data_IF_641066738246
#
_entry.id   IF_641066738246
#
_cell.length_a   1.000
_cell.length_b   1.000
_cell.length_c   1.000
_cell.angle_alpha   90.00
_cell.angle_beta   90.00
_cell.angle_gamma   90.00
#
_symmetry.space_group_name_H-M   'P 1'
#
loop_
_entity.id
_entity.type
_entity.pdbx_description
1 polymer ?
#
# COMPACT_ATOMS: atom_id res chain seq x y z
N UNK A 1 4.25 47.53 19.57
CA UNK A 1 3.31 46.15 19.68
C UNK A 1 2.45 45.28 18.85
N UNK A 2 1.42 46.36 17.96
CA UNK A 2 0.99 45.89 16.96
C UNK A 2 1.45 45.96 15.71
N UNK A 3 2.47 46.83 15.21
CA UNK A 3 3.17 46.88 14.00
C UNK A 3 3.81 45.44 13.89
N UNK A 4 4.19 44.87 14.86
CA UNK A 4 4.85 43.60 14.80
C UNK A 4 4.42 42.19 14.77
N UNK A 5 3.10 42.35 15.74
CA UNK A 5 2.21 41.44 15.36
C UNK A 5 1.53 41.21 14.03
N UNK A 6 1.20 42.54 13.15
CA UNK A 6 0.85 42.86 12.00
C UNK A 6 1.88 42.25 10.91
N UNK A 7 3.09 42.52 11.25
CA UNK A 7 4.60 41.94 10.10
C UNK A 7 4.13 40.50 10.17
N UNK A 8 4.15 39.94 11.34
CA UNK A 8 3.91 38.20 11.56
C UNK A 8 2.69 37.50 11.31
N UNK A 9 1.53 38.51 11.31
CA UNK A 9 0.76 37.85 10.70
C UNK A 9 0.78 37.84 8.95
N UNK A 10 0.69 38.69 8.61
CA UNK A 10 1.64 38.44 7.17
C UNK A 10 2.57 37.22 6.67
N UNK A 11 3.24 37.61 7.43
CA UNK A 11 4.61 36.67 7.03
C UNK A 11 3.86 34.83 7.50
N UNK A 12 3.21 35.23 8.24
CA UNK A 12 2.82 33.49 8.34
C UNK A 12 1.54 33.26 7.26
N UNK A 13 0.66 34.36 6.86
CA UNK A 13 -0.19 34.17 6.08
C UNK A 13 0.57 33.57 4.60
N UNK A 14 1.62 34.32 4.08
CA UNK A 14 2.31 34.18 3.44
C UNK A 14 3.00 32.92 3.38
N UNK A 15 3.61 32.31 4.60
CA UNK A 15 3.83 30.90 4.88
C UNK A 15 2.85 29.82 4.15
N UNK A 16 1.66 30.11 4.78
CA UNK A 16 0.68 29.18 4.22
C UNK A 16 0.03 29.44 2.97
N UNK A 17 0.02 30.59 2.71
CA UNK A 17 -0.35 30.91 0.98
C UNK A 17 0.63 30.30 0.15
N UNK A 18 1.96 29.98 0.08
CA UNK A 18 2.82 29.74 -0.26
C UNK A 18 3.33 28.00 -0.51
N UNK A 19 2.24 27.30 0.85
CA UNK A 19 2.57 26.17 1.34
C UNK A 19 1.52 25.83 0.25
N UNK A 20 0.48 25.97 0.49
CA UNK A 20 -0.96 26.06 -0.88
C UNK A 20 -0.62 26.05 -1.91
N UNK A 21 0.15 27.25 -2.54
CA UNK A 21 0.44 26.88 -3.68
C UNK A 21 1.36 26.04 -4.15
N UNK A 22 2.59 25.97 -3.80
CA UNK A 22 3.54 24.79 -3.81
C UNK A 22 2.90 23.53 -4.01
N UNK A 23 2.33 23.11 -3.00
CA UNK A 23 0.86 21.56 -3.01
C UNK A 23 0.76 21.79 -3.71
N UNK A 24 -0.54 22.58 -4.66
CA UNK A 24 -1.51 22.58 -5.83
C UNK A 24 -0.03 22.48 -6.87
N UNK A 25 0.17 23.14 -7.07
CA UNK A 25 1.16 22.94 -8.44
C UNK A 25 1.96 21.97 -8.26
N UNK A 26 2.52 20.93 -7.50
CA UNK A 26 2.78 20.20 -6.89
C UNK A 26 2.19 18.71 -7.60
N UNK A 27 0.88 18.85 -7.09
CA UNK A 27 -0.54 17.95 -7.40
C UNK A 27 -0.79 17.74 -8.60
N UNK A 28 -0.92 18.90 -9.14
CA UNK A 28 -1.19 19.17 -10.87
C UNK A 28 -0.33 19.04 -11.43
N UNK A 29 0.98 19.83 -12.08
CA UNK A 29 1.42 20.42 -13.08
C UNK A 29 2.59 18.96 -12.75
N UNK A 30 3.10 19.47 -11.50
CA UNK A 30 4.43 18.75 -11.04
C UNK A 30 3.95 17.10 -11.16
N UNK A 31 2.71 16.47 -10.80
CA UNK A 31 2.73 14.83 -10.58
C UNK A 31 2.82 14.70 -12.39
N UNK A 32 2.59 15.62 -13.29
CA UNK A 32 2.34 15.07 -14.58
C UNK A 32 3.49 15.23 -15.15
N UNK A 33 4.44 16.84 -14.74
CA UNK A 33 6.00 16.90 -15.12
C UNK A 33 6.55 15.29 -15.03
N UNK A 34 6.62 15.04 -13.71
CA UNK A 34 7.06 13.58 -12.86
C UNK A 34 6.64 12.76 -13.48
N UNK A 35 5.45 11.93 -13.73
CA UNK A 35 5.44 11.19 -14.15
C UNK A 35 5.92 10.87 -15.88
N UNK A 36 5.77 12.76 -16.68
CA UNK A 36 6.02 11.95 -17.91
C UNK A 36 7.35 12.08 -18.22
N UNK A 37 8.34 12.60 -17.31
CA UNK A 37 9.88 12.42 -16.68
C UNK A 37 10.07 11.12 -17.09
N UNK A 38 9.37 10.40 -15.86
CA UNK A 38 10.04 8.44 -15.90
C UNK A 38 9.63 7.88 -16.78
N UNK A 39 8.25 8.01 -17.49
CA UNK A 39 7.73 7.83 -18.71
C UNK A 39 8.69 7.41 -19.79
N UNK A 40 9.77 9.10 -19.99
CA UNK A 40 10.56 9.28 -21.25
C UNK A 40 11.99 8.34 -20.80
N UNK A 41 12.23 8.22 -19.57
CA UNK A 41 13.51 7.40 -19.09
C UNK A 41 13.59 6.09 -19.25
N UNK A 42 12.06 5.60 -18.90
CA UNK A 42 11.32 3.86 -19.22
C UNK A 42 12.09 3.91 -21.41
N UNK A 43 10.95 4.84 -21.96
CA UNK A 43 11.38 4.78 -23.37
C UNK A 43 12.44 4.97 -23.81
N UNK A 44 13.74 5.23 -23.24
CA UNK A 44 14.84 5.61 -23.77
C UNK A 44 15.89 4.43 -23.24
N UNK A 45 15.25 3.82 -22.40
CA UNK A 45 15.75 2.47 -22.07
C UNK A 45 16.70 2.52 -20.81
N UNK A 46 16.74 3.60 -20.39
CA UNK A 46 17.43 3.98 -19.18
C UNK A 46 18.17 3.05 -17.88
N UNK A 47 19.01 3.01 -17.77
CA UNK A 47 19.48 1.64 -16.50
C UNK A 47 18.27 1.97 -15.58
N UNK A 48 17.61 1.10 -14.62
CA UNK A 48 16.35 0.80 -13.78
C UNK A 48 16.74 -0.17 -12.86
N UNK A 49 17.00 0.46 -11.34
CA UNK A 49 16.07 1.12 -10.55
C UNK A 49 17.17 2.59 -10.75
N UNK A 50 18.23 2.67 -10.91
CA UNK A 50 18.99 3.71 -10.80
C UNK A 50 18.62 5.17 -11.47
N UNK A 51 18.12 5.00 -12.60
CA UNK A 51 17.44 6.13 -13.43
C UNK A 51 16.30 6.93 -12.57
N UNK A 52 15.65 5.98 -12.42
CA UNK A 52 14.06 6.74 -11.29
C UNK A 52 14.62 6.75 -10.24
N UNK A 53 15.60 6.06 -9.50
CA UNK A 53 15.67 6.56 -7.90
C UNK A 53 16.61 8.09 -8.11
N UNK A 54 17.81 8.26 -8.76
CA UNK A 54 18.63 9.58 -9.07
C UNK A 54 17.18 10.44 -9.09
N UNK A 55 16.33 10.53 -10.00
CA UNK A 55 15.26 11.68 -10.38
C UNK A 55 14.49 11.39 -8.81
N UNK A 56 13.83 10.92 -8.52
CA UNK A 56 13.15 10.93 -7.27
C UNK A 56 14.10 11.57 -6.23
N UNK A 57 14.97 11.16 -6.26
CA UNK A 57 16.21 11.97 -5.08
C UNK A 57 16.63 13.68 -5.29
N UNK A 58 16.60 13.64 -6.69
CA UNK A 58 16.78 15.01 -7.43
C UNK A 58 15.59 15.99 -7.48
N UNK A 59 14.28 15.40 -7.80
CA UNK A 59 13.16 15.53 -7.17
C UNK A 59 12.91 16.21 -6.07
N UNK A 60 13.16 15.23 -4.67
CA UNK A 60 12.99 15.67 -3.61
C UNK A 60 13.93 16.83 -2.65
N UNK A 61 14.82 17.15 -3.65
CA UNK A 61 15.97 17.92 -2.98
C UNK A 61 15.68 19.43 -3.47
N UNK A 62 14.93 19.25 -4.98
CA UNK A 62 14.51 20.38 -5.05
C UNK A 62 13.18 20.80 -4.28
N UNK A 63 12.40 19.73 -3.94
CA UNK A 63 10.72 20.11 -3.77
C UNK A 63 11.29 20.56 -1.90
N UNK A 64 12.64 20.31 -1.49
CA UNK A 64 13.00 20.10 -0.05
C UNK A 64 13.44 21.83 0.42
N UNK A 65 14.48 22.14 -1.03
CA UNK A 65 15.23 23.48 -0.98
C UNK A 65 13.56 24.71 -1.11
N UNK A 66 12.70 24.12 -2.20
CA UNK A 66 11.70 25.22 -2.48
C UNK A 66 10.86 25.29 -1.23
N UNK A 67 10.46 24.48 -0.21
CA UNK A 67 9.73 24.37 0.95
C UNK A 67 10.56 25.17 2.02
N UNK A 68 11.86 24.56 2.02
CA UNK A 68 12.47 25.08 3.13
C UNK A 68 12.47 26.74 2.83
N UNK A 69 12.97 27.22 1.84
CA UNK A 69 12.82 28.72 1.45
C UNK A 69 11.51 29.36 1.63
N UNK A 70 10.28 28.58 1.12
CA UNK A 70 8.79 29.24 1.61
C UNK A 70 9.01 29.60 3.49
N UNK A 71 9.71 28.56 3.95
CA UNK A 71 9.57 28.44 5.88
C UNK A 71 8.66 27.57 6.46
N UNK A 72 8.79 26.50 5.74
CA UNK A 72 8.34 25.13 5.71
C UNK A 72 9.64 23.73 6.13
N UNK A 73 9.42 23.08 7.08
CA UNK A 73 10.94 21.92 6.95
C UNK A 73 10.57 21.14 6.10
N UNK A 74 11.56 21.08 5.11
CA UNK A 74 12.16 20.44 4.16
C UNK A 74 11.41 18.90 3.85
N UNK A 75 11.63 18.27 4.86
CA UNK A 75 10.63 16.98 4.92
C UNK A 75 9.02 16.94 4.43
N UNK A 76 8.31 18.24 4.31
CA UNK A 76 7.35 18.42 3.34
C UNK A 76 7.16 18.28 1.86
N UNK A 77 8.63 19.04 1.56
CA UNK A 77 8.70 19.27 -0.05
C UNK A 77 9.43 17.68 -0.74
N UNK A 78 10.29 16.67 0.11
CA UNK A 78 10.48 15.45 -0.41
C UNK A 78 8.91 14.36 -0.21
N UNK A 79 7.85 14.56 1.12
CA UNK A 79 7.20 13.59 1.10
C UNK A 79 6.22 14.16 -0.32
N UNK A 80 6.34 15.45 -0.96
CA UNK A 80 4.86 15.72 -1.88
C UNK A 80 5.76 15.35 -3.29
N UNK A 81 7.46 15.70 -2.98
CA UNK A 81 8.14 14.39 -4.43
C UNK A 81 7.78 13.44 -4.31
N UNK A 82 7.72 12.54 -2.96
CA UNK A 82 7.65 10.96 -3.24
C UNK A 82 5.95 10.59 -3.76
N UNK A 83 5.10 11.78 -3.67
CA UNK A 83 3.30 11.37 -3.94
C UNK A 83 3.54 11.53 -5.26
N UNK A 84 4.29 12.70 -5.76
CA UNK A 84 4.21 13.21 -7.42
C UNK A 84 4.63 11.86 -8.00
N UNK A 85 5.76 11.44 -7.74
CA UNK A 85 6.76 10.42 -8.15
C UNK A 85 6.10 9.19 -8.22
N UNK A 86 5.48 8.43 -7.00
CA UNK A 86 4.93 6.98 -6.38
C UNK A 86 3.57 7.21 -7.45
N UNK A 87 3.01 8.12 -7.48
CA UNK A 87 2.01 7.77 -8.20
C UNK A 87 2.05 7.76 -9.57
N UNK A 88 3.13 8.07 -10.39
CA UNK A 88 3.82 7.56 -11.93
C UNK A 88 3.18 6.16 -12.22
N UNK A 89 2.66 5.94 -13.42
CA UNK A 89 1.85 4.73 -13.54
C UNK A 89 3.54 4.15 -14.08
N UNK A 90 4.26 4.74 -14.44
CA UNK A 90 5.30 4.28 -15.64
C UNK A 90 6.54 3.98 -14.92
N UNK A 91 6.71 4.74 -13.05
CA UNK A 91 7.12 3.54 -12.51
C UNK A 91 6.84 2.29 -11.48
N UNK A 92 7.84 1.25 -12.11
CA UNK A 92 7.64 -0.41 -11.74
C UNK A 92 7.20 -0.68 -10.50
N UNK A 93 6.58 -1.80 -10.28
CA UNK A 93 6.57 -2.09 -8.63
C UNK A 93 8.13 -2.76 -7.99
N UNK A 94 8.52 -3.64 -9.51
CA UNK A 94 10.30 -4.21 -8.90
C UNK A 94 10.95 -2.60 -8.64
N UNK A 95 10.94 -1.59 -8.81
CA UNK A 95 11.68 -0.65 -8.65
C UNK A 95 11.19 0.23 -7.31
N UNK A 96 9.83 0.52 -7.04
CA UNK A 96 9.64 0.49 -5.86
C UNK A 96 9.85 -0.08 -4.68
N UNK A 97 10.06 -0.88 -5.08
CA UNK A 97 10.04 -2.34 -3.53
C UNK A 97 12.19 -2.02 -3.12
N UNK A 98 12.58 -2.08 -4.56
CA UNK A 98 14.35 -1.74 -4.54
C UNK A 98 14.17 -0.45 -3.93
N UNK A 99 13.30 0.66 -3.74
CA UNK A 99 13.76 1.61 -3.31
C UNK A 99 13.80 1.51 -1.57
N UNK A 100 12.19 0.82 -1.69
CA UNK A 100 11.99 0.96 -0.42
C UNK A 100 12.87 0.25 0.50
N UNK A 101 13.48 -0.82 0.35
CA UNK A 101 14.22 -2.01 0.50
C UNK A 101 15.55 -1.52 0.78
N UNK A 102 16.11 -0.34 0.02
CA UNK A 102 17.20 0.26 0.07
C UNK A 102 17.20 1.72 1.51
N UNK A 103 16.19 2.19 1.54
CA UNK A 103 15.28 3.18 2.50
C UNK A 103 15.55 2.62 3.98
N UNK A 104 15.12 1.26 3.58
CA UNK A 104 15.34 0.14 5.05
C UNK A 104 16.28 -0.33 5.43
N UNK A 105 17.06 -0.28 4.88
CA UNK A 105 18.68 -1.28 5.00
C UNK A 105 19.34 -0.17 5.36
N UNK A 106 19.34 1.10 5.03
CA UNK A 106 20.46 2.19 4.93
C UNK A 106 20.23 3.27 5.95
N UNK A 107 18.92 4.10 5.07
CA UNK A 107 18.28 5.37 5.90
C UNK A 107 17.65 5.20 6.90
N UNK A 108 17.32 4.33 7.62
CA UNK A 108 15.98 4.02 8.62
C UNK A 108 16.81 3.62 9.76
N UNK A 109 18.34 2.61 9.66
CA UNK A 109 18.90 2.24 10.81
C UNK A 109 20.13 3.58 10.87
N UNK A 110 20.04 4.49 10.21
CA UNK A 110 20.96 5.51 10.16
C UNK A 110 20.64 6.64 10.85
N UNK A 111 19.22 6.84 10.62
CA UNK A 111 18.42 7.59 11.33
C UNK A 111 17.94 7.63 12.59
N UNK A 112 17.40 6.37 13.15
CA UNK A 112 17.59 5.73 14.31
C UNK A 112 19.04 5.82 15.01
N UNK A 113 19.96 5.22 14.59
CA UNK A 113 20.93 5.46 15.35
C UNK A 113 21.52 7.04 15.48
N UNK A 114 21.37 8.15 15.14
CA UNK A 114 21.78 9.53 14.79
C UNK A 114 20.69 10.01 15.90
N UNK A 115 19.47 10.11 15.97
CA UNK A 115 18.69 10.25 17.35
C UNK A 115 19.16 9.06 18.45
N UNK A 116 19.76 8.21 18.41
CA UNK A 116 20.15 7.08 19.46
C UNK A 116 21.61 8.07 20.25
N UNK A 117 22.27 8.65 19.20
CA UNK A 117 23.43 9.51 19.75
C UNK A 117 23.38 10.76 20.37
N UNK A 118 22.63 11.31 19.88
CA UNK A 118 21.97 12.88 20.45
C UNK A 118 21.17 13.12 21.76
N UNK A 119 20.76 12.10 22.13
CA UNK A 119 19.22 11.58 23.27
C UNK A 119 19.97 10.55 24.41
N UNK A 120 19.87 11.23 25.96
CA UNK A 120 19.39 10.42 26.90
C UNK A 120 18.62 9.81 26.98
N UNK A 121 18.47 8.90 26.53
CA UNK A 121 16.81 7.66 26.56
C UNK A 121 16.70 7.52 28.26
N UNK A 122 17.54 7.10 28.82
CA UNK A 122 17.38 6.39 30.10
C UNK A 122 17.29 7.49 31.45
N UNK A 123 18.27 8.78 30.85
CA UNK A 123 18.31 10.06 31.84
C UNK A 123 17.22 10.82 31.58
N UNK A 124 16.37 10.91 30.49
CA UNK A 124 15.36 11.37 30.16
C UNK A 124 14.23 10.65 30.21
N UNK A 125 14.16 9.51 30.22
CA UNK A 125 13.00 8.70 30.73
C UNK A 125 12.00 8.97 32.09
N UNK A 126 10.60 9.74 31.63
CA UNK A 126 9.96 9.45 32.81
C UNK A 126 8.43 9.26 32.65
N UNK A 127 8.08 7.86 33.08
CA UNK A 127 6.97 7.18 32.50
C UNK A 127 5.71 7.62 33.25
N UNK A 128 5.23 8.57 33.62
CA UNK A 128 4.68 9.56 33.68
C UNK A 128 3.98 10.29 32.36
N UNK A 129 5.20 10.98 32.22
CA UNK A 129 4.90 11.46 30.71
C UNK A 129 5.43 10.76 29.15
N UNK A 130 5.57 9.58 29.39
CA UNK A 130 5.93 8.48 28.22
C UNK A 130 3.93 7.57 28.09
N UNK A 131 3.67 7.95 29.58
CA UNK A 131 2.39 7.00 29.23
C UNK A 131 1.03 8.25 29.00
N UNK A 132 1.21 9.23 29.43
CA UNK A 132 1.01 10.07 28.96
C UNK A 132 0.88 10.88 27.87
N UNK A 133 1.61 10.91 27.05
CA UNK A 133 1.75 11.44 25.47
C UNK A 133 1.72 10.05 24.80
N UNK A 134 1.73 8.94 25.27
CA UNK A 134 1.69 7.58 24.34
C UNK A 134 -0.29 7.63 24.34
N UNK A 135 -1.09 7.94 25.58
CA UNK A 135 -2.22 7.61 25.86
C UNK A 135 -2.81 8.26 24.98
N UNK A 136 -2.59 9.84 24.99
CA UNK A 136 -3.22 10.94 24.39
C UNK A 136 -2.85 10.66 22.49
N UNK A 137 -1.54 10.55 22.59
CA UNK A 137 -1.08 10.18 20.93
C UNK A 137 -2.01 9.11 20.04
N UNK A 138 -2.35 7.88 20.94
CA UNK A 138 -2.96 6.50 20.77
C UNK A 138 -4.54 7.11 20.90
N UNK A 139 -4.82 7.84 21.77
CA UNK A 139 -6.63 8.07 22.18
C UNK A 139 -6.65 9.15 20.98
N UNK A 140 -6.10 10.20 20.63
CA UNK A 140 -6.62 11.53 20.10
C UNK A 140 -6.41 10.98 18.52
N UNK A 141 -5.38 10.13 18.04
CA UNK A 141 -5.49 9.78 16.57
C UNK A 141 -6.79 8.85 16.16
N UNK A 142 -6.87 7.45 17.02
CA UNK A 142 -8.00 6.80 16.85
C UNK A 142 -9.66 7.26 16.76
N UNK A 143 -9.71 8.49 17.68
CA UNK A 143 -10.93 9.12 17.81
C UNK A 143 -10.78 10.00 16.56
N UNK A 144 -10.28 10.84 16.48
CA UNK A 144 -10.07 11.57 15.15
C UNK A 144 -10.24 10.57 14.20
N UNK A 145 -9.69 9.66 13.90
CA UNK A 145 -9.70 8.80 12.64
C UNK A 145 -11.09 8.12 12.52
N UNK A 146 -11.51 7.41 13.88
CA UNK A 146 -13.07 6.64 14.06
C UNK A 146 -14.13 8.39 13.79
N UNK A 147 -14.06 9.16 14.39
CA UNK A 147 -14.94 10.11 14.28
C UNK A 147 -14.86 10.33 12.35
N UNK A 148 -14.30 10.95 12.00
CA UNK A 148 -13.41 11.17 10.87
C UNK A 148 -14.69 10.54 9.70
N UNK A 149 -14.13 9.28 10.16
CA UNK A 149 -14.79 7.31 9.27
C UNK A 149 -16.43 7.50 9.38
N UNK A 150 -16.62 7.87 10.73
CA UNK A 150 -18.16 7.58 10.86
C UNK A 150 -18.72 8.80 10.05
N UNK A 151 -18.32 10.01 9.43
CA UNK A 151 -18.91 10.97 8.47
C UNK A 151 -18.60 10.79 6.90
N UNK A 152 -18.16 9.55 6.95
CA UNK A 152 -18.16 8.95 5.39
C UNK A 152 -19.04 7.42 5.10
N UNK A 153 -18.93 7.13 3.88
CA UNK A 153 -20.02 6.59 2.97
C UNK A 153 -19.31 4.55 3.74
N UNK A 154 -18.25 4.83 4.19
CA UNK A 154 -17.44 3.42 4.73
C UNK A 154 -18.78 2.63 5.66
N UNK A 155 -18.49 1.62 5.17
CA UNK A 155 -19.34 0.27 6.01
C UNK A 155 -19.04 0.46 7.86
N UNK A 156 -19.77 0.02 8.56
CA UNK A 156 -19.75 -0.16 10.01
C UNK A 156 -18.37 -1.16 10.68
N UNK A 157 -18.48 -2.10 9.61
CA UNK A 157 -17.57 -3.58 10.07
C UNK A 157 -16.07 -2.82 9.36
N UNK A 158 -16.05 -1.88 8.78
CA UNK A 158 -14.43 -1.36 8.34
C UNK A 158 -13.51 -0.11 9.11
N UNK A 159 -15.02 0.14 10.26
CA UNK A 159 -14.83 2.03 11.14
C UNK A 159 -13.32 1.40 11.92
N UNK A 160 -13.77 0.44 12.47
CA UNK A 160 -12.68 0.35 13.75
C UNK A 160 -11.24 -0.67 13.20
N UNK A 161 -11.22 -0.56 11.92
CA UNK A 161 -10.25 -1.26 11.21
C UNK A 161 -9.33 0.03 11.07
N UNK A 162 -9.77 1.21 10.44
CA UNK A 162 -9.30 1.99 9.87
C UNK A 162 -9.32 3.01 10.89
N UNK A 163 -9.76 3.20 11.97
CA UNK A 163 -9.21 3.82 12.98
C UNK A 163 -8.50 3.49 13.80
N UNK A 164 -7.68 1.90 13.90
CA UNK A 164 -6.84 1.16 14.33
C UNK A 164 -5.92 1.48 13.13
N UNK A 165 -6.14 1.80 12.22
CA UNK A 165 -4.31 1.96 11.30
C UNK A 165 -4.48 3.08 11.21
N UNK A 166 -4.56 4.41 11.99
CA UNK A 166 -4.24 5.92 11.40
C UNK A 166 -3.75 5.72 13.40
N UNK A 167 -3.83 5.42 14.08
CA UNK A 167 -3.01 5.26 15.27
C UNK A 167 -1.78 5.51 15.34
N UNK A 168 -0.71 4.89 14.75
CA UNK A 168 1.08 4.92 14.78
C UNK A 168 1.27 6.48 14.08
N UNK A 169 1.89 6.98 14.94
CA UNK A 169 2.68 8.12 14.67
C UNK A 169 3.92 8.24 13.36
N UNK A 170 4.57 7.00 14.10
CA UNK A 170 5.78 6.81 13.34
C UNK A 170 6.79 7.28 12.99
N UNK A 171 7.67 7.49 11.93
CA UNK A 171 9.08 8.24 11.94
C UNK A 171 8.72 9.95 11.86
N UNK A 172 7.17 10.03 11.38
CA UNK A 172 7.04 11.51 11.08
C UNK A 172 6.98 12.26 12.24
N UNK A 173 6.59 11.61 13.33
CA UNK A 173 6.11 12.48 14.91
C UNK A 173 7.79 12.46 15.42
N UNK A 174 8.68 11.82 15.32
CA UNK A 174 9.94 11.84 15.73
C UNK A 174 10.43 12.88 15.24
N UNK A 175 10.42 12.92 13.92
CA UNK A 175 11.01 13.99 12.63
C UNK A 175 10.34 15.33 13.78
N UNK A 176 9.23 15.56 13.74
CA UNK A 176 8.59 16.88 14.39
C UNK A 176 9.08 17.04 15.86
N UNK A 177 9.19 15.77 16.66
CA UNK A 177 9.78 15.99 17.53
C UNK A 177 10.91 16.65 18.12
N UNK A 178 12.03 16.04 16.46
CA UNK A 178 13.41 16.61 16.99
C UNK A 178 13.29 17.84 16.60
N UNK A 179 12.52 18.70 16.00
CA UNK A 179 12.46 20.17 15.22
C UNK A 179 12.02 20.90 16.52
N UNK A 180 11.11 20.35 17.48
CA UNK A 180 10.52 21.16 18.49
C UNK A 180 11.88 21.00 19.66
N UNK A 181 12.24 20.08 19.43
CA UNK A 181 13.48 20.23 21.00
C UNK A 181 14.76 21.06 20.30
N UNK A 182 14.99 21.25 18.99
CA UNK A 182 16.04 22.22 18.43
C UNK A 182 15.72 23.93 18.43
N UNK A 183 14.33 23.25 18.42
CA UNK A 183 13.73 25.30 18.73
C UNK A 183 13.51 25.10 19.86
N UNK A 184 13.72 24.19 20.95
CA UNK A 184 13.49 24.93 22.31
C UNK A 184 12.14 25.02 22.69
N UNK A 185 11.17 24.26 21.81
CA UNK A 185 9.86 24.24 22.23
C UNK A 185 9.16 23.15 23.37
N UNK A 186 10.34 22.13 22.89
CA UNK A 186 9.75 20.81 24.32
C UNK A 186 11.29 21.08 25.12
N UNK A 187 11.06 19.96 26.10
CA UNK A 187 12.41 19.27 26.52
C UNK A 187 12.46 18.00 26.26
N UNK A 188 14.11 17.77 26.41
CA UNK A 188 14.57 16.33 26.36
C UNK A 188 13.74 15.10 26.68
N UNK A 189 13.31 15.03 28.70
CA UNK A 189 12.17 14.56 28.94
C UNK A 189 10.90 14.33 27.89
N UNK A 190 9.77 15.18 27.03
CA UNK A 190 9.09 15.95 26.49
C UNK A 190 9.46 14.47 25.09
N UNK A 191 10.57 14.97 24.87
CA UNK A 191 11.10 14.65 23.46
C UNK A 191 11.05 12.83 23.53
N UNK A 192 11.72 12.07 24.49
CA UNK A 192 11.84 10.92 25.22
C UNK A 192 10.31 10.10 25.17
N UNK A 193 9.76 10.84 25.78
CA UNK A 193 8.11 10.43 25.80
C UNK A 193 7.81 10.20 24.18
N UNK A 194 7.89 11.59 23.31
CA UNK A 194 7.18 11.59 22.14
C UNK A 194 8.00 10.01 21.48
N UNK A 195 9.17 10.24 21.32
CA UNK A 195 9.97 8.53 21.10
C UNK A 195 9.40 7.30 21.24
N UNK A 196 9.04 6.85 22.68
CA UNK A 196 8.55 5.78 23.39
C UNK A 196 6.97 5.59 22.62
N UNK A 197 6.33 6.80 22.72
CA UNK A 197 4.63 6.60 22.05
C UNK A 197 4.63 6.48 20.90
N UNK A 198 5.30 6.78 20.01
CA UNK A 198 5.66 6.84 18.77
C UNK A 198 6.05 5.42 17.92
N UNK A 199 7.01 4.46 18.50
CA UNK A 199 7.21 3.21 19.07
C UNK A 199 6.44 2.36 19.32
N UNK A 200 5.97 2.98 20.54
CA UNK A 200 4.91 1.74 21.21
C UNK A 200 3.20 2.17 20.30
N UNK A 201 3.03 2.87 19.92
CA UNK A 201 1.61 3.04 19.08
C UNK A 201 1.97 2.17 17.68
N UNK A 202 2.99 2.10 17.11
CA UNK A 202 3.48 0.93 16.00
C UNK A 202 3.35 -0.22 16.17
N UNK A 203 4.17 -0.66 17.34
CA UNK A 203 3.96 -2.11 18.28
C UNK A 203 2.25 -2.55 18.41
N UNK A 204 1.83 -1.58 18.68
CA UNK A 204 0.40 -1.75 19.33
C UNK A 204 -0.42 -2.17 17.79
N UNK A 205 -0.29 -1.61 17.13
CA UNK A 205 -0.62 -1.65 15.76
C UNK A 205 -0.93 -3.08 15.84
N UNK A 206 -0.29 -4.03 15.74
CA UNK A 206 -0.16 -4.80 14.66
C UNK A 206 -1.14 -5.81 15.34
N UNK A 207 -0.86 -6.20 16.56
CA UNK A 207 -1.78 -7.33 17.46
C UNK A 207 -3.09 -6.80 17.56
N UNK A 208 -3.75 -4.95 17.68
CA UNK A 208 -4.67 -4.98 17.85
C UNK A 208 -5.82 -4.55 16.54
N UNK A 209 -4.68 -4.42 15.30
CA UNK A 209 -5.71 -4.22 14.38
C UNK A 209 -5.82 -5.76 13.87
N UNK A 210 -5.05 -6.77 14.01
CA UNK A 210 -5.22 -8.59 14.29
C UNK A 210 -6.46 -8.49 14.68
N UNK A 211 -6.52 -8.48 15.96
CA UNK A 211 -7.73 -8.86 16.92
C UNK A 211 -9.11 -8.05 16.34
N UNK A 212 -8.83 -6.90 15.47
CA UNK A 212 -10.16 -6.27 14.96
C UNK A 212 -10.46 -7.12 13.57
N UNK A 213 -9.79 -7.35 12.94
CA UNK A 213 -9.69 -8.40 11.50
C UNK A 213 -10.90 -9.74 12.02
N UNK A 214 -9.87 -10.18 13.28
CA UNK A 214 -10.59 -11.90 13.72
C UNK A 214 -12.10 -11.84 14.29
N UNK A 215 -12.58 -10.05 14.16
CA UNK A 215 -14.15 -10.22 14.70
C UNK A 215 -15.03 -10.09 13.40
N UNK A 216 -14.74 -10.41 12.04
CA UNK A 216 -15.34 -10.34 10.82
C UNK A 216 -15.81 -12.00 11.07
N UNK A 217 -17.49 -12.17 10.31
CA UNK A 217 -17.63 -12.98 9.88
C UNK A 217 -16.90 -13.41 8.51
N UNK A 218 -16.25 -14.44 8.45
CA UNK A 218 -15.70 -15.56 7.93
C UNK A 218 -16.65 -15.43 6.94
N UNK A 219 -16.71 -15.45 5.73
CA UNK A 219 -17.54 -15.67 4.36
C UNK A 219 -16.52 -17.19 4.17
N UNK A 220 -17.24 -17.98 3.69
CA UNK A 220 -16.56 -19.30 2.93
C UNK A 220 -16.36 -18.85 1.66
N UNK A 221 -15.40 -18.49 1.49
CA UNK A 221 -14.58 -17.62 0.35
C UNK A 221 -14.86 -19.08 -0.69
N UNK A 222 -15.05 -20.12 -0.30
CA UNK A 222 -15.06 -21.30 -1.41
C UNK A 222 -16.48 -21.31 -2.27
N UNK A 223 -17.57 -20.42 -1.79
CA UNK A 223 -19.08 -19.91 -2.58
C UNK A 223 -18.41 -19.36 -3.62
N UNK A 224 -17.45 -18.62 -3.96
CA UNK A 224 -16.69 -17.77 -4.94
C UNK A 224 -16.21 -18.16 -6.10
N UNK A 225 -15.47 -19.47 -5.57
CA UNK A 225 -14.94 -20.38 -6.39
C UNK A 225 -15.62 -21.22 -7.54
N UNK A 226 -16.01 -21.21 -8.66
CA UNK A 226 -16.29 -22.22 -9.59
C UNK A 226 -15.61 -23.53 -9.90
N UNK A 227 -16.26 -24.33 -10.34
CA UNK A 227 -15.67 -25.58 -10.94
C UNK A 227 -15.05 -25.28 -12.38
N UNK A 228 -16.12 -24.12 -13.03
CA UNK A 228 -15.74 -24.18 -14.57
C UNK A 228 -14.92 -23.12 -14.50
N UNK A 229 -14.22 -22.37 -14.09
CA UNK A 229 -13.08 -21.24 -14.09
C UNK A 229 -11.56 -21.18 -13.75
N UNK A 230 -11.15 -22.43 -14.80
CA UNK A 230 -9.60 -22.66 -15.06
C UNK A 230 -9.20 -23.06 -16.14
N UNK A 231 -7.95 -22.11 -16.66
CA UNK A 231 -7.16 -22.32 -17.18
C UNK A 231 -5.96 -23.02 -16.82
N UNK A 232 -5.74 -24.53 -16.96
CA UNK A 232 -4.76 -25.22 -17.08
C UNK A 232 -3.17 -25.07 -17.60
N UNK A 233 -3.49 -24.39 -18.90
CA UNK A 233 -2.11 -24.18 -19.24
C UNK A 233 -2.70 -22.88 -20.46
N UNK A 234 -2.41 -21.73 -19.75
CA UNK A 234 -2.38 -20.06 -20.97
C UNK A 234 -1.44 -19.81 -22.03
N UNK A 235 -2.32 -19.77 -22.98
CA UNK A 235 -1.26 -19.69 -23.98
C UNK A 235 -1.14 -17.80 -24.08
N UNK A 236 -1.53 -17.14 -23.33
CA UNK A 236 -0.50 -15.79 -23.23
C UNK A 236 0.29 -15.69 -22.98
N UNK A 237 1.16 -15.12 -23.43
CA UNK A 237 2.87 -14.61 -23.48
C UNK A 237 3.06 -13.11 -23.10
N UNK A 238 1.86 -12.53 -22.34
CA UNK A 238 2.06 -10.70 -22.35
C UNK A 238 0.98 -10.93 -20.62
N UNK A 239 0.97 -9.52 -20.41
CA UNK A 239 0.03 -9.45 -18.92
C UNK A 239 -1.58 -9.16 -19.19
N UNK A 240 -1.27 -8.00 -20.97
CA UNK A 240 -2.31 -8.08 -21.51
C UNK A 240 -3.33 -9.33 -22.30
N UNK A 241 -2.76 -9.61 -23.02
CA UNK A 241 -3.18 -10.73 -23.31
C UNK A 241 -3.76 -12.15 -22.59
N UNK A 242 -2.98 -12.02 -21.47
CA UNK A 242 -3.41 -13.17 -20.01
C UNK A 242 -4.71 -12.34 -19.45
N UNK A 243 -5.03 -11.19 -19.47
CA UNK A 243 -5.96 -10.65 -18.49
C UNK A 243 -6.89 -10.76 -19.64
N UNK A 244 -7.28 -10.47 -20.82
CA UNK A 244 -7.80 -10.60 -22.10
C UNK A 244 -8.56 -12.36 -22.25
N UNK A 245 -7.32 -12.84 -22.35
CA UNK A 245 -7.96 -14.71 -22.19
C UNK A 245 -8.67 -15.16 -20.85
N UNK A 246 -8.24 -14.33 -19.66
CA UNK A 246 -9.04 -14.76 -18.39
C UNK A 246 -10.55 -13.80 -17.99
N UNK A 247 -10.70 -12.81 -18.82
CA UNK A 247 -11.59 -11.73 -19.20
C UNK A 247 -12.85 -12.46 -19.92
N UNK A 248 -12.30 -13.30 -21.14
CA UNK A 248 -13.19 -14.29 -22.26
C UNK A 248 -13.86 -15.42 -21.14
N UNK A 249 -13.10 -16.59 -20.95
CA UNK A 249 -13.18 -17.27 -19.62
C UNK A 249 -14.61 -16.96 -18.65
N UNK A 250 -13.69 -15.82 -18.10
CA UNK A 250 -15.30 -14.96 -16.75
C UNK A 250 -16.42 -15.19 -18.04
N UNK A 251 -16.61 -14.56 -18.79
CA UNK A 251 -17.52 -13.89 -19.43
C UNK A 251 -18.18 -14.80 -20.24
N UNK A 252 -17.63 -15.82 -20.51
CA UNK A 252 -18.50 -17.47 -21.38
C UNK A 252 -19.40 -17.94 -19.97
N UNK A 253 -18.67 -18.14 -18.76
CA UNK A 253 -18.73 -18.97 -17.49
C UNK A 253 -20.25 -17.87 -17.49
N UNK A 254 -20.09 -16.81 -16.91
CA UNK A 254 -21.66 -15.80 -16.54
C UNK A 254 -22.53 -15.31 -17.18
N UNK A 255 -22.06 -15.66 -18.53
CA UNK A 255 -22.83 -15.18 -19.74
C UNK A 255 -22.97 -13.76 -20.14
N UNK A 256 -21.97 -13.05 -20.19
CA UNK A 256 -21.77 -11.68 -20.09
C UNK A 256 -21.52 -11.43 -21.38
N UNK A 257 -22.48 -10.43 -21.75
CA UNK A 257 -22.28 -10.23 -23.50
C UNK A 257 -21.35 -8.60 -23.60
N UNK A 258 -21.14 -8.53 -22.93
CA UNK A 258 -20.24 -7.09 -22.57
C UNK A 258 -18.86 -7.48 -22.48
N UNK A 259 -18.53 -8.40 -23.33
CA UNK A 259 -16.78 -9.09 -23.17
C UNK A 259 -15.84 -7.56 -23.32
N UNK A 260 -15.92 -6.92 -24.17
CA UNK A 260 -14.75 -5.52 -23.96
C UNK A 260 -14.31 -4.80 -23.26
N UNK A 261 -16.09 -4.54 -22.49
CA UNK A 261 -16.33 -3.44 -21.06
C UNK A 261 -15.51 -4.28 -19.68
N UNK A 262 -15.42 -5.67 -19.70
CA UNK A 262 -15.26 -6.34 -18.92
C UNK A 262 -13.27 -6.65 -19.00
N UNK A 263 -13.00 -7.05 -19.80
CA UNK A 263 -11.25 -6.50 -20.77
C UNK A 263 -10.87 -5.25 -20.23
N UNK A 264 -11.45 -4.30 -20.43
CA UNK A 264 -11.07 -2.95 -20.24
C UNK A 264 -11.20 -2.72 -18.92
N UNK A 265 -12.07 -2.96 -18.20
CA UNK A 265 -12.08 -2.53 -16.77
C UNK A 265 -10.84 -3.32 -15.77
N UNK A 266 -10.88 -4.43 -16.35
CA UNK A 266 -9.16 -5.26 -15.43
C UNK A 266 -8.24 -4.64 -16.28
N UNK A 267 -8.09 -4.56 -17.63
CA UNK A 267 -6.87 -3.53 -17.90
C UNK A 267 -6.38 -2.56 -17.67
N UNK A 268 -7.89 -1.13 -16.87
CA UNK A 268 -7.45 -0.08 -16.21
C UNK A 268 -7.16 -0.13 -15.09
N UNK A 269 -7.69 -1.21 -14.95
CA UNK A 269 -7.65 -1.57 -13.19
C UNK A 269 -5.99 -1.92 -13.17
N UNK A 270 -5.63 -2.85 -13.56
CA UNK A 270 -4.04 -3.29 -13.85
C UNK A 270 -2.76 -2.21 -14.32
N UNK A 271 -3.06 -1.06 -14.89
CA UNK A 271 -2.55 0.01 -15.37
C UNK A 271 -2.41 0.89 -14.32
N UNK A 272 -3.56 1.40 -13.82
CA UNK A 272 -3.63 2.14 -12.61
C UNK A 272 -2.35 1.66 -11.85
N UNK A 273 -2.38 0.40 -11.26
CA UNK A 273 -1.41 -0.34 -9.84
C UNK A 273 -1.66 -1.40 -10.50
N UNK A 274 -0.13 -2.14 -10.91
CA UNK A 274 0.10 -3.81 -11.20
C UNK A 274 -0.10 -4.50 -9.78
N UNK A 275 -0.70 -5.88 -9.74
CA UNK A 275 -1.16 -6.85 -9.63
C UNK A 275 -0.26 -8.11 -9.15
N UNK A 276 0.65 -7.73 -9.37
CA UNK A 276 2.12 -9.14 -9.15
C UNK A 276 2.08 -8.95 -8.09
N UNK A 277 1.96 -10.06 -7.15
CA UNK A 277 2.92 -10.69 -5.95
C UNK A 277 3.91 -11.20 -6.11
N UNK A 278 4.84 -11.74 -4.98
CA UNK A 278 6.22 -12.69 -5.07
C UNK A 278 5.63 -13.97 -5.00
N UNK A 279 7.09 -14.55 -5.60
CA UNK A 279 6.37 -16.34 -6.11
C UNK A 279 5.75 -16.66 -6.66
N UNK A 280 5.68 -15.96 -8.17
CA UNK A 280 5.29 -16.13 -9.04
C UNK A 280 3.95 -15.77 -9.23
N UNK A 281 3.16 -15.25 -8.61
CA UNK A 281 1.92 -14.67 -8.38
C UNK A 281 0.80 -13.83 -8.81
N UNK A 282 0.21 -13.90 -9.72
CA UNK A 282 -0.33 -12.06 -10.08
C UNK A 282 -2.06 -12.39 -9.75
N UNK A 283 -2.31 -11.39 -9.28
CA UNK A 283 -3.96 -11.52 -8.79
C UNK A 283 -4.65 -9.89 -9.52
N UNK A 284 -4.88 -10.10 -10.91
CA UNK A 284 -5.59 -8.89 -11.67
C UNK A 284 -7.26 -8.95 -11.25
N UNK A 285 -7.92 -7.98 -10.93
CA UNK A 285 -9.13 -7.87 -10.16
C UNK A 285 -9.82 -6.45 -10.71
N UNK A 286 -11.12 -6.20 -10.53
CA UNK A 286 -11.94 -5.40 -11.36
C UNK A 286 -13.09 -5.21 -10.44
N UNK A 287 -13.46 -4.52 -10.60
CA UNK A 287 -15.40 -4.11 -10.03
C UNK A 287 -15.93 -4.04 -11.23
N UNK A 288 -17.26 -5.14 -11.21
CA UNK A 288 -18.14 -4.47 -12.12
C UNK A 288 -19.48 -4.80 -11.89
N UNK A 289 -20.33 -4.08 -12.75
CA UNK A 289 -22.02 -4.33 -12.51
C UNK A 289 -22.55 -5.20 -13.99
N UNK A 290 -21.27 -6.05 -14.21
CA UNK A 290 -21.47 -7.27 -15.00
C UNK A 290 -21.75 -8.55 -14.34
N UNK A 291 -21.60 -8.54 -13.37
CA UNK A 291 -21.53 -9.87 -11.80
C UNK A 291 -22.35 -9.41 -11.55
N UNK A 292 -23.47 -10.59 -10.68
CA UNK A 292 -24.25 -10.50 -9.36
C UNK A 292 -23.41 -11.15 -8.37
N UNK A 293 -22.52 -11.67 -8.40
CA UNK A 293 -21.60 -12.74 -7.23
C UNK A 293 -20.12 -12.40 -7.32
N UNK A 294 -19.20 -12.30 -6.78
CA UNK A 294 -17.96 -12.96 -6.43
C UNK A 294 -17.45 -13.68 -7.56
N UNK A 295 -16.75 -13.50 -8.40
CA UNK A 295 -16.19 -14.81 -9.40
C UNK A 295 -14.61 -14.46 -9.28
N UNK A 296 -13.84 -15.76 -8.84
CA UNK A 296 -12.24 -15.97 -9.36
C UNK A 296 -12.16 -17.08 -10.59
N UNK A 297 -11.24 -16.70 -11.33
CA UNK A 297 -10.61 -17.21 -12.73
C UNK A 297 -8.78 -17.76 -11.90
N UNK A 298 -8.86 -19.12 -12.02
CA UNK A 298 -7.23 -19.35 -11.55
C UNK A 298 -7.07 -19.72 -13.25
N UNK A 299 -5.85 -19.42 -13.64
CA UNK A 299 -4.97 -20.38 -14.51
C UNK A 299 -3.50 -20.37 -13.89
N UNK A 300 -2.89 -21.10 -14.64
CA UNK A 300 -1.33 -21.67 -14.58
C UNK A 300 -0.79 -21.35 -16.35
N UNK A 301 0.29 -20.16 -16.03
CA UNK A 301 1.14 -20.04 -17.50
C UNK A 301 2.70 -21.53 -17.00
N UNK A 302 2.75 -22.03 -18.56
CA UNK A 302 3.87 -22.81 -18.20
C UNK A 302 4.95 -22.11 -18.45
N UNK A 303 5.27 -21.45 -19.82
CA UNK A 303 6.45 -20.07 -19.83
C UNK A 303 6.30 -18.93 -18.97
N UNK A 304 5.52 -18.76 -17.84
CA UNK A 304 5.43 -17.46 -17.47
C UNK A 304 5.56 -16.38 -17.75
N UNK A 305 4.75 -15.46 -17.06
CA UNK A 305 4.70 -14.00 -17.88
C UNK A 305 5.32 -13.23 -17.09
N UNK A 306 6.22 -11.80 -17.60
CA UNK A 306 6.50 -10.60 -16.77
C UNK A 306 5.62 -10.12 -16.41
N UNK A 307 4.99 -10.22 -15.21
CA UNK A 307 3.84 -8.91 -14.49
C UNK A 307 4.46 -7.87 -13.40
N UNK A 308 5.90 -7.84 -13.59
CA UNK A 308 6.37 -6.74 -13.00
C UNK A 308 6.68 -6.88 -11.74
N UNK A 309 7.09 -8.64 -10.91
CA UNK A 309 6.52 -8.31 -9.56
C UNK A 309 7.32 -7.73 -8.38
N UNK A 310 7.48 -7.63 -7.64
CA UNK A 310 8.53 -7.32 -6.52
C UNK A 310 9.98 -8.03 -6.31
N UNK A 311 9.69 -9.18 -6.48
CA UNK A 311 10.95 -10.18 -6.19
C UNK A 311 11.92 -10.63 -7.76
N UNK A 312 11.11 -9.62 -9.31
CA UNK A 312 11.54 -9.76 -10.29
C UNK A 312 10.97 -11.45 -11.09
N UNK A 313 10.25 -12.39 -10.35
CA UNK A 313 10.35 -13.51 -11.35
C UNK A 313 8.65 -13.53 -11.83
N UNK A 314 8.69 -14.32 -13.06
CA UNK A 314 7.16 -14.15 -13.87
C UNK A 314 6.50 -15.00 -13.19
N UNK A 315 4.96 -14.15 -13.34
CA UNK A 315 4.46 -14.85 -12.51
C UNK A 315 3.35 -16.15 -13.71
N UNK A 316 3.32 -17.24 -13.01
CA UNK A 316 2.87 -18.80 -13.11
C UNK A 316 1.45 -18.49 -12.88
N UNK A 317 1.00 -18.51 -11.80
CA UNK A 317 -0.43 -18.34 -11.33
C UNK A 317 -1.08 -17.29 -10.81
N UNK A 318 -2.18 -17.21 -12.15
CA UNK A 318 -2.81 -15.89 -12.33
C UNK A 318 -4.33 -16.09 -11.64
N UNK A 319 -4.20 -14.85 -11.29
CA UNK A 319 -5.97 -15.21 -10.19
C UNK A 319 -6.95 -14.41 -10.77
N UNK A 320 -7.75 -14.21 -11.72
CA UNK A 320 -8.75 -13.23 -11.91
C UNK A 320 -9.30 -12.94 -10.65
N UNK A 321 -9.82 -11.85 -10.30
CA UNK A 321 -10.84 -11.24 -9.05
C UNK A 321 -12.32 -10.35 -9.84
N UNK A 322 -13.25 -11.09 -9.83
CA UNK A 322 -14.40 -10.09 -10.82
C UNK A 322 -15.24 -9.75 -8.99
N UNK A 323 -15.10 -8.67 -8.58
CA UNK A 323 -16.48 -8.42 -7.81
C UNK A 323 -17.71 -7.49 -8.16
N UNK A 324 -18.81 -7.72 -7.76
CA UNK A 324 -19.54 -6.76 -7.91
C UNK A 324 -19.67 -5.17 -7.29
N UNK A 325 -19.99 -4.21 -7.86
CA UNK A 325 -19.99 -2.76 -7.12
C UNK A 325 -20.79 -2.43 -6.15
N UNK A 326 -19.50 -2.55 -4.80
CA UNK A 326 -20.11 -2.39 -3.81
C UNK A 326 -19.91 -3.21 -2.79
N UNK A 327 -19.03 -4.46 -3.24
CA UNK A 327 -18.68 -5.07 -2.22
C UNK A 327 -17.24 -5.27 -2.16
N UNK A 328 -16.70 -4.86 -1.35
CA UNK A 328 -15.45 -4.44 -0.94
C UNK A 328 -14.72 -5.53 -0.23
N UNK A 329 -15.69 -5.74 0.83
CA UNK A 329 -14.61 -6.85 1.71
C UNK A 329 -14.47 -7.78 1.36
N UNK A 330 -15.58 -8.73 0.26
CA UNK A 330 -15.55 -9.62 -0.39
C UNK A 330 -13.88 -10.45 -1.31
N UNK A 331 -13.97 -8.95 -2.25
CA UNK A 331 -12.70 -9.02 -2.93
C UNK A 331 -11.26 -9.03 -2.10
N UNK A 332 -11.09 -8.26 -0.59
CA UNK A 332 -10.07 -8.24 -0.08
C UNK A 332 -9.76 -9.88 0.63
N UNK A 333 -10.69 -10.07 1.29
CA UNK A 333 -11.03 -11.53 1.62
C UNK A 333 -10.20 -12.50 0.45
N UNK A 334 -10.72 -12.71 -0.25
CA UNK A 334 -10.17 -13.46 -1.66
C UNK A 334 -8.72 -13.11 -1.63
N UNK A 335 -8.38 -12.14 -2.35
CA UNK A 335 -7.14 -11.93 -1.73
C UNK A 335 -6.09 -12.08 -0.72
N UNK A 336 -6.50 -12.53 0.80
CA UNK A 336 -5.79 -12.49 1.85
C UNK A 336 -6.47 -14.62 1.62
N UNK A 337 -6.86 -14.63 1.23
CA UNK A 337 -7.09 -16.14 1.29
C UNK A 337 -6.03 -16.97 -0.12
N UNK A 338 -5.92 -16.66 -1.20
CA UNK A 338 -5.09 -16.45 -2.16
C UNK A 338 -3.64 -16.11 -1.66
N UNK A 339 -3.51 -15.02 -1.14
CA UNK A 339 -2.00 -14.78 -0.58
C UNK A 339 -1.63 -16.08 0.08
N UNK A 340 -2.23 -16.54 0.93
CA UNK A 340 -1.83 -16.99 2.04
C UNK A 340 -1.68 -18.66 1.87
N UNK A 341 -2.69 -19.78 0.78
CA UNK A 341 -2.45 -20.47 -0.14
C UNK A 341 -1.29 -20.70 -0.65
N UNK A 342 -0.90 -19.76 -1.80
CA UNK A 342 -0.25 -19.65 -2.44
C UNK A 342 1.45 -19.22 -1.98
N UNK A 343 1.32 -18.93 -0.49
CA UNK A 343 2.61 -18.85 0.44
C UNK A 343 3.16 -20.06 0.67
N UNK A 344 2.46 -20.78 0.46
CA UNK A 344 2.81 -22.91 0.84
C UNK A 344 3.25 -22.89 -0.46
N UNK A 345 4.79 -23.53 -0.29
CA UNK A 345 5.38 -23.80 -1.23
C UNK A 345 5.21 -25.09 -2.01
N UNK A 346 4.73 -26.01 -0.87
CA UNK A 346 4.01 -27.13 -1.33
C UNK A 346 2.69 -27.20 -2.53
N UNK A 347 1.68 -26.32 -1.97
CA UNK A 347 0.29 -25.57 -2.49
C UNK A 347 1.04 -25.65 -3.92
N UNK A 348 2.10 -24.40 -4.03
CA UNK A 348 2.96 -23.99 -5.84
C UNK A 348 3.26 -24.85 -6.34
N UNK A 349 3.40 -26.33 -6.20
CA UNK A 349 4.57 -27.35 -6.59
C UNK A 349 3.40 -28.36 -6.92
N UNK A 350 2.41 -28.44 -6.29
CA UNK A 350 1.08 -29.17 -6.71
C UNK A 350 0.45 -28.81 -7.81
N UNK A 351 -0.35 -27.58 -7.72
CA UNK A 351 -0.41 -26.94 -8.73
C UNK A 351 0.29 -26.82 -10.30
N UNK A 352 1.43 -26.69 -9.79
CA UNK A 352 2.53 -26.65 -11.02
C UNK A 352 2.42 -27.92 -11.77
N UNK A 353 2.60 -29.04 -11.28
CA UNK A 353 2.40 -30.39 -11.75
C UNK A 353 1.47 -30.84 -11.89
N UNK A 354 0.12 -29.79 -11.72
CA UNK A 354 -1.32 -30.47 -12.17
C UNK A 354 -1.69 -30.81 -14.06
N UNK A 355 -1.69 -32.32 -14.44
CA UNK A 355 -2.01 -32.48 -15.34
C UNK A 355 -3.34 -31.64 -16.09
N UNK A 356 -4.22 -31.43 -15.11
CA UNK A 356 -5.40 -30.62 -16.10
C UNK A 356 -6.08 -29.65 -15.14
N UNK A 357 -6.84 -29.05 -15.56
CA UNK A 357 -7.58 -27.97 -15.04
C UNK A 357 -8.68 -28.77 -13.59
N UNK A 358 -9.53 -29.93 -13.64
CA UNK A 358 -9.84 -30.60 -12.53
C UNK A 358 -8.59 -30.64 -11.53
N UNK A 359 -7.50 -31.44 -11.27
CA UNK A 359 -6.09 -31.55 -10.96
C UNK A 359 -6.26 -30.10 -9.81
N UNK A 360 -6.02 -29.03 -11.25
CA UNK A 360 -5.96 -27.49 -10.14
C UNK A 360 -6.72 -27.00 -9.09
N UNK A 361 -8.17 -27.44 -9.90
CA UNK A 361 -9.40 -27.32 -9.12
C UNK A 361 -9.20 -28.20 -7.95
N UNK A 362 -9.28 -29.24 -7.31
CA UNK A 362 -9.14 -30.32 -6.38
C UNK A 362 -8.02 -30.06 -5.35
N UNK A 363 -6.98 -29.07 -5.85
CA UNK A 363 -5.77 -28.14 -5.20
C UNK A 363 -6.26 -27.62 -4.03
N UNK A 364 -6.61 -26.35 -5.20
CA UNK A 364 -6.87 -24.96 -4.83
C UNK A 364 -8.36 -24.99 -3.68
N UNK A 365 -9.24 -25.96 -4.10
CA UNK A 365 -10.38 -26.29 -3.36
C UNK A 365 -10.02 -26.75 -2.21
N UNK A 366 -8.95 -27.65 -2.10
CA UNK A 366 -9.05 -28.74 -0.65
C UNK A 366 -7.95 -27.17 0.00
N UNK A 367 -7.12 -26.28 -0.25
CA UNK A 367 -6.11 -25.48 0.31
C UNK A 367 -7.12 -24.29 0.93
N UNK A 368 -8.30 -24.01 0.19
CA UNK A 368 -8.82 -22.86 0.30
C UNK A 368 -10.28 -23.47 1.27
N UNK A 369 -10.21 -24.73 1.18
CA UNK A 369 -11.14 -25.21 2.19
C UNK A 369 -10.90 -25.23 3.86
N UNK A 370 -11.70 -24.61 4.36
CA UNK A 370 -11.47 -24.18 5.85
C UNK A 370 -10.64 -25.53 6.68
N UNK A 371 -9.37 -25.37 7.35
CA UNK A 371 -8.98 -25.93 7.65
C UNK A 371 -9.34 -26.43 9.28
N UNK A 372 -9.78 -27.63 9.74
CA UNK A 372 -10.57 -27.54 10.81
C UNK A 372 -9.61 -28.04 11.73
N UNK A 373 -8.79 -26.86 12.39
CA UNK A 373 -7.77 -27.13 13.25
C UNK A 373 -8.75 -27.47 14.61
N UNK A 374 -8.45 -28.93 14.43
CA UNK A 374 -8.55 -29.60 15.69
C UNK A 374 -7.77 -29.46 16.69
N UNK A 375 -8.30 -28.77 17.91
CA UNK A 375 -7.64 -28.39 18.95
C UNK A 375 -7.26 -29.29 19.55
N UNK A 376 -5.31 -29.89 19.41
CA UNK A 376 -5.05 -30.87 20.08
C UNK A 376 -6.15 -30.94 21.49
N UNK A 377 -6.70 -32.27 22.34
CA UNK A 377 -7.07 -32.42 23.55
C UNK A 377 -5.86 -32.26 24.48
#
# INVERSE_FOLDING_TARGET
MSAQADASLVSNLLIVAGTVVFTAFCLSAGRIGASAAIQRMRERNLPEPASSLTFICLLGLLCGAITSKIGIHALFGFFIAGIMAGQSPALSQRTRQIISQMVYAIFVPLFFANIGLKMDFLAGFNWLLVLVVTGVGIGGRFLGAWLGVKLTKIGKANRLSIAIAHTPGGAMEIVVGILALEYGVITEPIFVAIVFGAVASSVVLGPWLAYSIKRRKQISVLEFFSHAAIIASLRANSRESAIEELADLAAEHEGISAVPQLRQAVLDRERAKGTAMEEGVAVPHARTDLIKKPLVIVARSGVGIDWDSPDGKVARFIFLILTPQGDDDAQVQILGHIARVMSDPGTRNEIWNAPDAAAIWAIVHRALAPQVVRKRK
#
